data_IF_252086192029
#
_entry.id   IF_252086192029
#
_cell.length_a   1.000
_cell.length_b   1.000
_cell.length_c   1.000
_cell.angle_alpha   90.00
_cell.angle_beta   90.00
_cell.angle_gamma   90.00
#
_symmetry.space_group_name_H-M   'P 1'
#
loop_
_entity.id
_entity.type
_entity.pdbx_description
1 polymer ?
#
# COMPACT_ATOMS: atom_id res chain seq x y z
N UNK A 1 16.60 -5.47 11.93
CA UNK A 1 15.10 -6.11 11.36
C UNK A 1 15.12 -7.35 11.75
N UNK A 2 13.49 -7.82 11.68
CA UNK A 2 12.58 -9.04 12.08
C UNK A 2 13.35 -10.49 10.73
N UNK A 3 13.49 -9.88 9.23
CA UNK A 3 13.76 -10.42 8.40
C UNK A 3 14.97 -11.22 8.74
N UNK A 4 16.05 -10.89 9.35
CA UNK A 4 17.49 -10.75 9.04
C UNK A 4 17.62 -11.78 9.93
N UNK A 5 16.48 -12.29 10.62
CA UNK A 5 17.06 -13.57 12.12
C UNK A 5 16.06 -14.66 12.24
N UNK A 6 15.02 -14.68 11.27
CA UNK A 6 14.03 -16.06 10.60
C UNK A 6 14.48 -16.21 9.07
N UNK A 7 14.56 -17.56 8.93
CA UNK A 7 14.24 -18.43 7.91
C UNK A 7 12.96 -18.10 7.49
N UNK A 8 12.71 -17.47 6.27
CA UNK A 8 11.62 -17.11 5.79
C UNK A 8 10.95 -18.13 5.35
N UNK A 9 11.37 -19.35 4.92
CA UNK A 9 11.01 -20.74 4.45
C UNK A 9 9.92 -21.02 5.48
N UNK A 10 10.00 -21.10 6.40
CA UNK A 10 9.42 -21.47 7.61
C UNK A 10 7.65 -20.85 8.12
N UNK A 11 7.82 -19.32 7.10
CA UNK A 11 6.39 -18.96 6.99
C UNK A 11 5.53 -19.01 6.48
N UNK A 12 4.37 -19.75 6.35
CA UNK A 12 3.34 -19.65 5.19
C UNK A 12 2.68 -18.30 5.43
N UNK A 13 2.82 -16.89 4.27
CA UNK A 13 2.59 -16.22 4.21
C UNK A 13 0.98 -16.17 3.97
N UNK A 14 0.03 -15.00 4.67
CA UNK A 14 -1.03 -14.96 3.62
C UNK A 14 -1.79 -15.30 2.33
N UNK A 15 -0.66 -14.26 1.41
CA UNK A 15 -0.66 -14.70 -0.16
C UNK A 15 -0.57 -16.26 -0.56
N UNK A 16 -0.21 -16.87 0.03
CA UNK A 16 0.32 -18.44 -0.79
C UNK A 16 -0.92 -18.97 -0.19
N UNK A 17 -1.86 -18.78 1.08
CA UNK A 17 -2.88 -19.04 1.23
C UNK A 17 -3.81 -18.74 -0.20
N UNK A 18 -3.75 -18.00 -0.04
CA UNK A 18 -5.04 -17.25 -1.41
C UNK A 18 -4.51 -17.64 -2.70
N UNK A 19 -2.76 -18.07 -2.99
CA UNK A 19 -2.58 -18.97 -4.34
C UNK A 19 -3.31 -20.19 -4.70
N UNK A 20 -3.10 -20.87 -3.43
CA UNK A 20 -3.66 -22.50 -3.09
C UNK A 20 -5.25 -22.46 -3.67
N UNK A 21 -5.82 -21.02 -3.33
CA UNK A 21 -7.24 -21.57 -3.29
C UNK A 21 -7.43 -20.74 -4.64
N UNK A 22 -6.95 -20.45 -5.46
CA UNK A 22 -6.89 -19.71 -7.17
C UNK A 22 -6.89 -18.41 -7.27
N UNK A 23 -6.68 -17.96 -6.27
CA UNK A 23 -6.35 -16.61 -6.20
C UNK A 23 -4.91 -16.05 -6.68
N UNK A 24 -4.94 -14.73 -8.00
CA UNK A 24 -4.40 -14.22 -8.12
C UNK A 24 -3.41 -13.17 -6.98
N UNK A 25 -2.18 -13.27 -7.00
CA UNK A 25 -1.67 -12.78 -5.65
C UNK A 25 -0.69 -11.24 -6.08
N UNK A 26 -0.33 -9.88 -5.67
CA UNK A 26 -0.09 -9.00 -6.10
C UNK A 26 0.38 -8.16 -4.80
N UNK A 27 2.10 -7.90 -5.06
CA UNK A 27 2.75 -6.96 -4.51
C UNK A 27 2.75 -6.10 -5.28
N UNK A 28 2.61 -5.09 -4.74
CA UNK A 28 2.65 -3.32 -5.23
C UNK A 28 3.16 -2.60 -4.46
N UNK A 29 4.61 -2.25 -4.48
CA UNK A 29 5.14 -1.16 -4.02
C UNK A 29 5.49 0.00 -4.72
N UNK A 30 5.89 1.44 -4.84
CA UNK A 30 6.28 2.81 -6.09
C UNK A 30 7.87 2.81 -6.10
N UNK A 31 8.86 2.68 -4.83
CA UNK A 31 9.81 2.35 -4.76
C UNK A 31 10.56 1.11 -6.44
N UNK A 32 11.96 1.15 -5.98
CA UNK A 32 12.86 0.42 -7.28
C UNK A 32 12.95 -1.25 -6.64
N UNK A 33 12.66 -2.30 -7.54
CA UNK A 33 12.93 -3.60 -7.20
C UNK A 33 14.41 -3.69 -6.38
N UNK A 34 14.31 -4.18 -5.26
CA UNK A 34 15.35 -4.50 -4.33
C UNK A 34 15.38 -3.31 -3.20
N UNK A 35 14.22 -2.53 -3.34
CA UNK A 35 14.56 -1.19 -2.05
C UNK A 35 13.93 -2.08 -1.25
N UNK A 36 15.15 -2.05 0.29
CA UNK A 36 14.61 -2.54 1.60
C UNK A 36 14.39 -4.45 1.32
N UNK A 37 14.67 -4.63 0.46
CA UNK A 37 14.66 -6.14 0.41
C UNK A 37 13.10 -6.49 0.12
N UNK A 38 12.18 -5.64 -0.27
CA UNK A 38 10.78 -5.91 0.08
C UNK A 38 10.34 -6.92 -1.20
N UNK A 39 11.06 -7.06 -2.26
CA UNK A 39 11.22 -8.17 -3.25
C UNK A 39 11.45 -9.45 -2.36
N UNK A 40 12.21 -9.94 -1.70
CA UNK A 40 12.69 -10.75 -1.18
C UNK A 40 11.30 -11.39 -0.32
N UNK A 41 10.94 -10.19 0.38
CA UNK A 41 9.97 -10.38 1.14
C UNK A 41 8.40 -10.65 0.62
N UNK A 42 8.37 -10.47 -0.43
CA UNK A 42 7.18 -10.52 -1.26
C UNK A 42 6.95 -11.84 -1.92
N UNK A 43 8.57 -12.15 -2.45
CA UNK A 43 8.60 -13.64 -2.58
C UNK A 43 8.30 -15.00 -1.91
N UNK A 44 8.79 -14.91 -0.30
CA UNK A 44 8.78 -15.78 0.72
C UNK A 44 7.42 -15.55 1.39
N UNK A 45 6.44 -14.63 1.13
CA UNK A 45 4.99 -14.72 1.82
C UNK A 45 4.55 -15.38 0.63
N UNK A 46 4.86 -15.45 -0.84
CA UNK A 46 4.20 -16.79 -1.66
C UNK A 46 3.21 -15.55 -2.41
N UNK A 47 3.82 -14.26 -2.73
CA UNK A 47 3.56 -13.28 -3.58
C UNK A 47 3.33 -14.23 -5.08
N UNK A 48 2.74 -13.85 -6.04
CA UNK A 48 3.00 -14.61 -7.06
C UNK A 48 3.31 -13.84 -8.24
N UNK A 49 3.01 -12.43 -8.08
CA UNK A 49 3.73 -11.07 -8.81
C UNK A 49 3.49 -10.28 -7.79
N UNK A 50 4.78 -9.60 -8.35
CA UNK A 50 5.17 -7.92 -7.32
C UNK A 50 5.56 -7.06 -8.60
N UNK A 51 5.20 -5.76 -8.70
CA UNK A 51 5.26 -4.45 -8.92
C UNK A 51 5.57 -3.70 -8.71
N UNK A 52 6.61 -2.84 -8.86
CA UNK A 52 7.72 -2.20 -8.65
C UNK A 52 7.43 -0.91 -9.60
N UNK A 53 8.33 0.29 -9.08
CA UNK A 53 8.37 1.16 -9.99
C UNK A 53 8.28 1.51 -11.48
N UNK A 54 9.26 0.30 -12.15
CA UNK A 54 9.74 0.69 -13.52
C UNK A 54 8.37 -0.16 -13.91
N UNK A 55 7.64 -1.26 -12.90
CA UNK A 55 6.58 -1.68 -13.50
C UNK A 55 5.64 -0.90 -13.61
N UNK A 56 5.28 0.24 -12.82
CA UNK A 56 4.15 1.22 -12.79
C UNK A 56 4.04 1.96 -13.69
N UNK A 57 5.50 3.01 -14.01
CA UNK A 57 5.69 4.20 -14.07
C UNK A 57 7.22 4.30 -14.91
N UNK A 58 7.11 4.46 -16.22
CA UNK A 58 9.22 5.07 -16.19
C UNK A 58 8.62 6.83 -16.50
N UNK A 59 7.94 7.41 -15.56
CA UNK A 59 8.13 8.83 -16.02
C UNK A 59 8.90 9.19 -14.24
N UNK A 60 9.95 10.01 -14.80
CA UNK A 60 10.83 10.63 -13.58
C UNK A 60 9.86 11.66 -12.71
N UNK A 61 9.06 12.25 -13.37
CA UNK A 61 8.36 13.28 -12.89
C UNK A 61 7.46 12.94 -11.76
N UNK A 62 6.67 11.90 -11.95
CA UNK A 62 6.08 11.38 -11.04
C UNK A 62 6.63 10.42 -9.90
N UNK A 63 8.17 11.06 -9.67
CA UNK A 63 8.40 9.98 -8.55
C UNK A 63 9.26 11.38 -7.48
N UNK A 64 9.18 10.73 -6.05
CA UNK A 64 9.68 11.61 -5.14
C UNK A 64 10.85 10.67 -4.65
N UNK A 65 11.61 10.88 -3.75
CA UNK A 65 13.07 10.47 -2.40
C UNK A 65 12.61 9.09 -2.77
N UNK A 66 11.69 8.21 -2.71
CA UNK A 66 11.59 6.92 -2.45
C UNK A 66 11.27 6.12 -3.49
N UNK A 67 10.34 7.09 -4.57
CA UNK A 67 9.91 6.48 -6.00
C UNK A 67 8.70 6.83 -6.41
N UNK A 68 7.80 6.16 -7.00
CA UNK A 68 6.49 6.64 -7.53
C UNK A 68 5.64 6.69 -6.72
N UNK A 69 5.17 8.38 -6.76
CA UNK A 69 3.66 8.65 -5.92
C UNK A 69 2.61 8.20 -6.20
N UNK A 70 2.05 7.59 -4.80
CA UNK A 70 0.77 6.60 -4.33
C UNK A 70 0.06 6.77 -5.19
N UNK A 71 -0.62 8.21 -6.11
CA UNK A 71 -1.69 8.34 -7.20
C UNK A 71 -0.98 7.74 -8.35
N UNK A 72 -0.09 7.62 -8.94
CA UNK A 72 0.44 6.88 -9.97
C UNK A 72 0.43 5.27 -9.76
N UNK A 73 0.83 4.73 -8.67
CA UNK A 73 0.55 3.21 -8.46
C UNK A 73 -1.19 2.85 -8.23
N UNK A 74 -2.02 3.78 -7.61
CA UNK A 74 -3.47 3.50 -7.55
C UNK A 74 -4.42 3.33 -8.95
N UNK A 75 -3.90 4.52 -9.70
CA UNK A 75 -3.74 4.52 -11.56
C UNK A 75 -3.56 2.83 -11.92
N UNK A 76 -2.31 2.72 -11.62
CA UNK A 76 -2.23 1.47 -12.09
C UNK A 76 -2.53 -0.09 -11.53
N UNK A 77 -2.67 0.04 -10.49
CA UNK A 77 -3.68 -1.01 -9.92
C UNK A 77 -5.49 -0.97 -10.28
N UNK A 78 -5.81 0.11 -10.11
CA UNK A 78 -7.07 0.30 -10.92
C UNK A 78 -7.02 -0.56 -12.39
N UNK A 79 -5.98 -0.05 -13.47
CA UNK A 79 -6.06 -0.48 -14.70
C UNK A 79 -5.77 -2.13 -14.64
N UNK A 80 -5.01 -2.42 -13.48
CA UNK A 80 -4.65 -4.08 -13.63
C UNK A 80 -5.88 -4.73 -13.28
N UNK A 81 -6.94 -4.61 -11.98
CA UNK A 81 -7.35 -5.12 -11.62
C UNK A 81 -8.85 -4.64 -12.63
N UNK A 82 -9.03 -4.17 -13.31
CA UNK A 82 -10.05 -4.32 -14.76
C UNK A 82 -10.10 -4.96 -15.11
N UNK A 83 -8.90 -5.85 -15.43
CA UNK A 83 -8.53 -6.95 -16.72
C UNK A 83 -8.20 -8.33 -15.69
N UNK A 84 -8.57 -8.29 -14.67
CA UNK A 84 -8.49 -9.87 -13.89
C UNK A 84 -9.33 -10.37 -14.17
N UNK A 85 -9.40 -11.56 -14.04
CA UNK A 85 -10.28 -12.33 -14.43
C UNK A 85 -10.58 -13.46 -13.06
N UNK A 86 -9.80 -13.53 -12.59
CA UNK A 86 -9.47 -14.43 -11.36
C UNK A 86 -9.80 -13.60 -10.05
N UNK A 87 -10.32 -14.32 -8.98
CA UNK A 87 -10.29 -13.60 -7.94
C UNK A 87 -8.85 -13.48 -7.57
N UNK A 88 -8.54 -12.12 -6.62
CA UNK A 88 -7.30 -11.60 -6.46
C UNK A 88 -7.17 -11.15 -5.33
N UNK A 89 -5.22 -11.40 -4.29
CA UNK A 89 -5.10 -10.56 -3.22
C UNK A 89 -4.16 -9.67 -3.70
N UNK A 90 -4.59 -8.12 -3.19
CA UNK A 90 -3.66 -7.04 -3.69
C UNK A 90 -3.06 -6.64 -2.56
N UNK A 91 -1.43 -6.35 -2.24
CA UNK A 91 -1.09 -5.39 -1.50
C UNK A 91 -0.51 -4.19 -1.94
N UNK A 92 -1.37 -3.73 -1.69
CA UNK A 92 -0.24 -1.89 -1.86
C UNK A 92 0.48 -1.33 -1.00
N UNK A 93 1.63 -1.36 -0.71
CA UNK A 93 2.03 -0.75 0.36
C UNK A 93 2.96 1.10 -0.14
N UNK A 94 2.42 1.77 0.49
CA UNK A 94 2.39 2.80 -0.03
C UNK A 94 4.06 3.95 0.20
N UNK A 95 4.34 4.98 -0.30
CA UNK A 95 5.63 5.88 0.52
C UNK A 95 5.05 6.81 0.35
N UNK A 96 4.07 8.02 0.28
CA UNK A 96 3.99 8.64 0.22
C UNK A 96 3.73 10.09 1.73
N UNK A 97 3.76 8.92 2.90
CA UNK A 97 2.80 9.29 3.83
C UNK A 97 4.72 8.85 4.71
N UNK A 98 5.76 8.36 4.27
CA UNK A 98 6.94 8.05 4.74
C UNK A 98 7.85 9.19 4.47
N UNK A 99 9.30 9.35 4.92
CA UNK A 99 10.14 10.74 5.77
C UNK A 99 10.51 10.99 4.26
N UNK A 100 11.15 11.52 3.99
CA UNK A 100 10.99 13.03 3.86
C UNK A 100 9.65 13.79 3.66
N UNK A 101 8.54 12.65 3.20
CA UNK A 101 7.17 13.42 3.27
C UNK A 101 6.67 13.97 1.90
N UNK A 102 7.96 13.94 0.89
CA UNK A 102 7.40 14.41 -0.50
C UNK A 102 6.57 14.40 -1.32
N UNK A 103 5.67 14.74 -1.88
CA UNK A 103 4.45 15.13 -2.80
C UNK A 103 4.51 15.70 -3.68
N UNK A 104 4.10 15.40 -4.60
CA UNK A 104 3.78 16.65 -5.87
C UNK A 104 3.23 17.71 -6.23
N UNK A 105 4.21 18.72 -6.08
CA UNK A 105 4.06 19.75 -5.90
C UNK A 105 2.46 20.54 -6.13
N UNK A 106 1.55 20.38 -6.77
CA UNK A 106 0.86 20.65 -7.18
C UNK A 106 -0.53 20.08 -6.27
N UNK A 107 -0.47 19.16 -5.47
CA UNK A 107 -0.72 19.17 -4.21
C UNK A 107 -0.57 19.84 -2.76
N UNK A 108 0.42 20.14 -2.88
CA UNK A 108 0.88 21.61 -1.63
C UNK A 108 0.61 22.40 -1.80
N UNK A 109 0.76 22.82 -3.06
CA UNK A 109 0.06 24.50 -3.24
C UNK A 109 -1.68 24.48 -3.10
N UNK A 110 -1.90 23.15 -3.53
CA UNK A 110 -3.84 23.07 -3.05
C UNK A 110 -3.91 23.67 -1.51
N UNK A 111 -3.69 22.31 -0.63
CA UNK A 111 -4.07 22.90 0.75
C UNK A 111 -3.42 23.50 2.35
N UNK A 112 -2.08 24.15 1.61
CA UNK A 112 -1.60 24.86 2.33
C UNK A 112 -1.13 24.34 3.59
N UNK A 113 -1.26 23.67 4.38
CA UNK A 113 -0.32 22.66 5.60
C UNK A 113 0.33 22.98 6.15
N UNK A 114 0.08 23.18 7.44
CA UNK A 114 1.36 23.58 8.48
C UNK A 114 2.58 22.58 8.18
N UNK A 115 2.62 21.63 7.71
CA UNK A 115 3.80 20.47 7.51
C UNK A 115 3.78 20.05 6.09
N UNK A 116 5.15 19.10 5.56
CA UNK A 116 4.95 18.28 4.66
C UNK A 116 4.65 17.07 5.89
N UNK A 117 4.36 16.89 6.57
CA UNK A 117 3.71 15.13 7.04
C UNK A 117 2.37 15.59 6.62
N UNK A 118 1.54 16.33 7.78
CA UNK A 118 0.23 16.81 7.56
C UNK A 118 0.06 16.92 5.81
N UNK A 119 0.58 17.48 4.83
CA UNK A 119 0.48 17.23 3.66
C UNK A 119 0.19 16.30 2.79
N UNK A 120 1.24 15.00 3.27
CA UNK A 120 1.58 13.88 2.91
C UNK A 120 0.29 13.18 3.42
N UNK A 121 0.05 12.98 4.52
CA UNK A 121 -1.46 12.31 4.97
C UNK A 121 -2.46 12.76 4.31
N UNK A 122 -2.80 14.13 3.98
CA UNK A 122 -3.98 15.01 3.29
C UNK A 122 -3.59 14.39 1.58
N UNK A 123 -2.67 14.42 1.39
CA UNK A 123 -2.57 13.93 -0.15
C UNK A 123 -2.83 12.36 -0.30
N UNK A 124 -2.32 11.39 0.81
CA UNK A 124 -2.78 10.09 0.56
C UNK A 124 -4.05 9.59 0.83
N UNK A 125 -5.12 10.28 1.91
CA UNK A 125 -6.37 10.78 1.89
C UNK A 125 -7.01 11.26 0.38
N UNK A 126 -6.96 12.16 -0.01
CA UNK A 126 -7.18 12.85 -1.44
C UNK A 126 -7.28 11.34 -2.14
N UNK A 127 -5.96 10.93 -2.12
CA UNK A 127 -5.47 9.66 -3.59
C UNK A 127 -6.47 8.58 -3.24
N UNK A 128 -6.71 8.19 -2.31
CA UNK A 128 -7.72 6.83 -1.89
C UNK A 128 -9.07 7.28 -2.03
N UNK A 129 -9.47 8.41 -2.03
CA UNK A 129 -10.75 9.05 -2.02
C UNK A 129 -11.54 8.37 -3.60
N UNK A 130 -9.79 9.58 -4.47
CA UNK A 130 -10.10 9.37 -6.15
C UNK A 130 -10.13 7.99 -6.20
N UNK A 131 -9.13 7.00 -5.68
CA UNK A 131 -8.99 5.47 -6.24
C UNK A 131 -10.93 4.92 -5.92
N UNK A 132 -11.20 5.14 -4.93
CA UNK A 132 -12.90 4.51 -4.35
C UNK A 132 -13.66 5.33 -5.31
N UNK A 133 -13.87 6.48 -5.61
CA UNK A 133 -14.53 7.03 -6.59
C UNK A 133 -14.58 6.77 -8.01
N UNK A 134 -13.40 6.33 -8.92
CA UNK A 134 -12.80 5.95 -9.79
C UNK A 134 -13.37 4.62 -10.29
N UNK A 135 -13.23 4.18 -8.84
CA UNK A 135 -13.66 2.37 -9.54
C UNK A 135 -15.30 2.16 -8.32
N UNK A 136 -15.69 2.57 -7.90
CA UNK A 136 -17.01 2.32 -7.26
C UNK A 136 -18.02 1.74 -8.19
N UNK A 137 -18.22 1.73 -9.58
CA UNK A 137 -18.53 0.85 -10.67
C UNK A 137 -18.22 0.03 -11.17
N UNK A 138 -16.97 -0.48 -11.05
CA UNK A 138 -15.94 -1.84 -11.26
C UNK A 138 -16.85 -2.48 -10.40
N UNK A 139 -16.83 -3.95 -11.45
CA UNK A 139 -17.26 -5.29 -10.67
C UNK A 139 -16.71 -5.83 -9.94
N UNK A 140 -14.87 -5.91 -9.93
CA UNK A 140 -14.18 -5.99 -9.04
C UNK A 140 -14.39 -5.45 -7.75
N UNK A 141 -14.40 -4.03 -7.91
CA UNK A 141 -14.29 -3.26 -6.61
C UNK A 141 -16.00 -3.43 -5.44
N UNK A 142 -17.05 -3.77 -6.12
CA UNK A 142 -18.04 -4.15 -4.82
C UNK A 142 -17.95 -5.14 -4.60
N UNK A 143 -16.66 -6.19 -5.45
CA UNK A 143 -16.93 -7.69 -4.53
C UNK A 143 -15.49 -7.85 -4.35
N UNK A 144 -14.98 -6.38 -3.37
CA UNK A 144 -13.51 -6.73 -2.65
C UNK A 144 -13.80 -6.05 -1.30
N UNK A 145 -13.05 -6.82 -0.40
CA UNK A 145 -13.00 -6.68 0.92
C UNK A 145 -11.22 -5.80 0.72
N UNK A 146 -11.84 -4.25 1.40
CA UNK A 146 -10.30 -2.90 1.58
C UNK A 146 -10.12 -3.34 3.05
N UNK A 147 -9.25 -4.09 3.26
CA UNK A 147 -8.36 -3.73 4.50
C UNK A 147 -7.29 -2.70 4.36
N UNK A 148 -7.49 -1.50 5.10
CA UNK A 148 -6.07 -0.52 5.20
C UNK A 148 -5.84 -0.51 6.43
N UNK A 149 -4.27 0.01 6.35
CA UNK A 149 -4.02 0.16 8.08
C UNK A 149 -2.48 0.43 8.01
N UNK A 150 -1.90 0.99 9.37
CA UNK A 150 -0.71 1.18 9.46
C UNK A 150 0.18 0.15 9.52
N UNK A 151 1.45 0.16 9.26
CA UNK A 151 2.45 -0.72 8.95
C UNK A 151 3.31 -1.02 10.64
N UNK A 152 3.26 0.80 11.48
CA UNK A 152 3.50 0.79 12.65
C UNK A 152 3.49 1.93 12.53
N UNK A 153 3.47 2.66 14.52
CA UNK A 153 2.97 3.89 14.59
C UNK A 153 4.19 5.18 14.07
N UNK A 154 4.30 5.86 13.99
CA UNK A 154 5.22 7.38 14.16
C UNK A 154 6.03 7.46 14.72
N UNK A 155 7.18 7.15 14.45
CA UNK A 155 8.63 7.28 15.16
C UNK A 155 8.34 8.63 16.52
N UNK A 156 7.91 9.76 16.14
CA UNK A 156 7.68 10.82 17.07
C UNK A 156 6.30 10.90 17.61
N UNK A 157 6.21 9.82 18.31
CA UNK A 157 4.78 10.18 18.79
C UNK A 157 5.41 11.00 20.80
N UNK A 158 5.07 12.40 20.33
CA UNK A 158 5.36 12.27 21.99
C UNK A 158 4.73 12.12 22.76
N UNK A 159 5.76 11.41 24.06
CA UNK A 159 5.06 11.09 24.99
C UNK A 159 4.73 9.07 24.71
N UNK A 160 4.62 8.60 23.80
CA UNK A 160 4.45 7.23 23.72
C UNK A 160 5.94 6.90 24.33
N UNK A 161 5.34 5.86 25.42
CA UNK A 161 6.64 4.60 26.25
C UNK A 161 7.16 4.09 24.92
N UNK A 162 8.19 3.74 25.12
CA UNK A 162 8.48 2.52 23.71
C UNK A 162 8.20 1.02 23.68
N UNK A 163 7.71 1.17 25.37
CA UNK A 163 7.53 -0.54 26.21
C UNK A 163 5.80 -0.63 26.09
N UNK A 164 4.93 0.42 25.25
CA UNK A 164 3.85 0.13 26.00
C UNK A 164 3.11 -0.46 24.60
N UNK A 165 1.83 -1.24 24.92
CA UNK A 165 1.04 -1.51 23.85
C UNK A 165 0.66 -0.34 23.08
N UNK A 166 0.25 0.83 23.37
CA UNK A 166 0.15 1.85 22.31
C UNK A 166 0.94 2.25 21.32
N UNK A 167 2.08 2.12 21.87
CA UNK A 167 3.63 2.37 20.79
C UNK A 167 3.19 1.41 19.53
N UNK A 168 2.51 0.20 20.08
CA UNK A 168 2.39 -0.50 18.71
C UNK A 168 1.11 -0.59 17.80
N UNK A 169 0.07 0.06 18.35
CA UNK A 169 -0.90 0.43 18.04
C UNK A 169 -1.45 0.93 16.73
N UNK A 170 -1.48 0.27 15.63
CA UNK A 170 -2.13 0.94 14.35
C UNK A 170 -3.87 0.86 14.46
N UNK A 171 -4.43 1.71 13.52
CA UNK A 171 -5.37 1.42 13.53
C UNK A 171 -5.65 0.33 12.15
N UNK A 172 -7.10 -0.53 12.44
CA UNK A 172 -7.56 -0.92 10.91
C UNK A 172 -8.96 -1.05 10.62
N UNK A 173 -8.74 -0.66 9.54
CA UNK A 173 -10.26 0.02 8.22
C UNK A 173 -10.76 -1.04 7.37
N UNK A 174 -12.11 -1.81 8.05
CA UNK A 174 -12.09 -3.03 7.09
C UNK A 174 -13.65 -2.55 6.45
N UNK A 175 -13.52 -2.42 5.35
CA UNK A 175 -14.51 -1.91 4.03
C UNK A 175 -15.01 -3.33 3.12
N UNK A 176 -15.99 -3.44 3.31
CA UNK A 176 -16.99 -4.53 3.23
C UNK A 176 -17.72 -4.28 1.89
N UNK A 177 -17.97 -5.52 1.19
CA UNK A 177 -19.19 -5.31 -0.24
C UNK A 177 -20.34 -5.16 0.38
N UNK A 178 -20.76 -4.13 -0.13
CA UNK A 178 -22.05 -3.94 -0.25
C UNK A 178 -23.20 -5.38 -0.36
N UNK A 179 -23.84 -5.64 0.41
CA UNK A 179 -24.59 -6.91 1.23
C UNK A 179 -23.93 -7.56 1.88
N UNK A 180 -22.80 -7.83 2.16
CA UNK A 180 -21.98 -8.76 2.52
C UNK A 180 -22.68 -8.54 4.12
N UNK A 181 -23.20 -9.49 5.04
CA UNK A 181 -23.64 -9.44 6.58
C UNK A 181 -21.86 -9.03 7.09
N UNK A 182 -22.47 -8.51 8.06
CA UNK A 182 -21.02 -8.51 9.83
C UNK A 182 -21.23 -9.64 10.37
#
# INVERSE_FOLDING_TARGET
>A
FILSNFSTNQVTGFPEICNQQGYDTYFVHGAKAGSMRFDALASSLGFNSQLYRDDLSNSPAECGSWGLHDHMAFKQISKRLSRCENPFMLTFFTLSTHEPFDIPQRFIKKHNLPSAEASSYRYFDDQLRAFFKQNEHEQWFKNTIFIITGDHTPVHLDNAQYNTSDYFSVPIFIILPKGMNR
#
